data_IF_383831730896
#
_entry.id   IF_383831730896
#
_cell.length_a   1.000
_cell.length_b   1.000
_cell.length_c   1.000
_cell.angle_alpha   90.00
_cell.angle_beta   90.00
_cell.angle_gamma   90.00
#
_symmetry.space_group_name_H-M   'P 1'
#
loop_
_entity.id
_entity.type
_entity.pdbx_description
1 polymer ?
#
# COMPACT_ATOMS: atom_id res chain seq x y z
N UNK A 1 45.67 7.56 17.32
CA UNK A 1 44.33 6.29 17.53
C UNK A 1 42.96 7.05 17.61
N UNK A 2 42.49 7.06 16.24
CA UNK A 2 41.04 7.95 16.17
C UNK A 2 40.12 7.09 15.24
N UNK A 3 39.07 6.86 16.73
CA UNK A 3 38.04 6.03 16.48
C UNK A 3 36.94 6.69 15.86
N UNK A 4 36.61 6.72 14.03
CA UNK A 4 35.87 7.50 13.58
C UNK A 4 34.63 6.48 14.05
N UNK A 5 33.58 6.98 14.52
CA UNK A 5 32.38 6.11 14.34
C UNK A 5 31.64 5.97 13.25
N UNK A 6 31.95 5.07 12.34
CA UNK A 6 30.79 5.17 11.00
C UNK A 6 29.00 4.82 11.74
N UNK A 7 28.64 6.17 11.59
CA UNK A 7 27.41 6.00 11.83
C UNK A 7 27.22 5.48 10.45
N UNK A 8 26.06 4.30 10.39
CA UNK A 8 25.83 3.01 9.38
C UNK A 8 24.02 3.76 9.37
N UNK A 9 24.42 5.03 8.25
CA UNK A 9 22.95 5.16 7.90
C UNK A 9 22.53 3.64 7.38
N UNK A 10 21.67 3.51 8.30
CA UNK A 10 20.34 2.46 7.52
C UNK A 10 19.41 2.95 6.66
N UNK A 11 20.43 3.07 5.67
CA UNK A 11 19.11 3.35 4.24
C UNK A 11 19.08 2.13 3.72
N UNK A 12 18.09 1.55 3.87
CA UNK A 12 17.62 0.24 2.71
C UNK A 12 17.07 1.21 1.91
N UNK A 13 17.93 0.73 0.62
CA UNK A 13 17.44 1.49 -0.80
C UNK A 13 15.69 0.91 -0.46
N UNK A 14 14.87 2.17 -1.23
CA UNK A 14 13.71 2.17 -0.90
C UNK A 14 12.86 1.40 -2.39
N UNK A 15 13.16 0.00 -2.70
CA UNK A 15 13.27 -0.49 -3.48
C UNK A 15 11.89 -1.80 -2.75
N UNK A 16 11.47 -1.40 -2.20
CA UNK A 16 10.46 -1.65 -1.64
C UNK A 16 9.38 -0.99 -2.41
N UNK A 17 8.61 -1.39 -3.23
CA UNK A 17 7.56 -0.96 -4.67
C UNK A 17 6.50 -0.41 -3.97
N UNK A 18 6.40 0.53 -3.96
CA UNK A 18 5.25 1.33 -3.62
C UNK A 18 3.88 -0.05 -3.46
N UNK A 19 3.92 -0.39 -1.96
CA UNK A 19 2.85 -1.09 -1.46
C UNK A 19 1.71 -0.42 -0.66
N UNK A 20 0.60 -0.29 -0.96
CA UNK A 20 -0.07 0.10 -0.38
C UNK A 20 -1.31 -1.36 0.00
N UNK A 21 -1.93 -0.77 1.53
CA UNK A 21 -2.49 -1.86 2.11
C UNK A 21 -3.82 -1.61 2.68
N UNK A 22 -4.74 -2.24 1.71
CA UNK A 22 -6.30 -2.36 1.80
C UNK A 22 -7.07 -3.49 2.11
N UNK A 23 -8.08 -3.21 2.95
CA UNK A 23 -8.88 -3.97 3.80
C UNK A 23 -10.45 -3.54 3.55
N UNK A 24 -11.35 -4.52 4.38
CA UNK A 24 -12.54 -3.62 4.42
C UNK A 24 -12.87 -3.66 6.03
N UNK A 25 -12.96 -2.69 6.40
CA UNK A 25 -13.42 -1.94 7.78
C UNK A 25 -14.74 -1.71 7.64
N UNK A 26 -15.38 -2.41 8.65
CA UNK A 26 -16.90 -2.22 8.33
C UNK A 26 -17.86 -1.78 7.12
N UNK A 27 -17.13 -3.07 6.27
CA UNK A 27 -17.65 -2.56 4.76
C UNK A 27 -17.39 -1.58 3.85
N UNK A 28 -16.38 -0.64 4.42
CA UNK A 28 -15.76 0.14 3.59
C UNK A 28 -14.29 -0.36 3.51
N UNK A 29 -13.79 0.07 2.13
CA UNK A 29 -12.62 -0.32 1.74
C UNK A 29 -11.91 1.30 2.41
N UNK A 30 -10.58 0.78 2.96
CA UNK A 30 -9.46 1.22 3.45
C UNK A 30 -8.52 1.07 2.81
N UNK A 31 -7.29 2.21 3.15
CA UNK A 31 -6.12 1.91 1.79
C UNK A 31 -5.48 2.78 2.92
N UNK A 32 -4.31 2.23 3.34
CA UNK A 32 -2.87 2.33 4.32
C UNK A 32 -1.67 2.45 3.27
N UNK A 33 -1.09 3.47 3.16
CA UNK A 33 0.21 3.60 2.88
C UNK A 33 1.27 3.91 4.07
N UNK A 34 2.25 3.29 3.83
CA UNK A 34 3.41 2.77 4.52
C UNK A 34 4.57 4.74 4.25
N UNK A 35 4.64 5.18 5.95
CA UNK A 35 5.52 6.20 5.98
C UNK A 35 6.43 6.03 7.02
N UNK A 36 7.32 7.11 6.78
CA UNK A 36 8.81 7.09 7.88
C UNK A 36 8.26 6.10 9.11
N UNK A 37 9.17 5.93 9.80
CA UNK A 37 9.40 5.28 11.16
C UNK A 37 7.94 3.86 11.75
N UNK A 38 7.63 3.17 10.82
CA UNK A 38 6.76 2.21 10.88
C UNK A 38 5.22 2.76 10.92
N UNK A 39 4.69 3.43 10.35
CA UNK A 39 3.59 4.43 10.40
C UNK A 39 3.05 3.97 9.49
N UNK A 40 1.37 4.06 9.46
CA UNK A 40 0.64 3.70 8.26
C UNK A 40 -0.57 4.70 8.42
N UNK A 41 -0.77 5.19 6.93
CA UNK A 41 -1.55 7.01 6.76
C UNK A 41 -2.68 6.11 6.16
N UNK A 42 -3.82 6.31 6.24
CA UNK A 42 -4.70 6.29 5.46
C UNK A 42 -4.89 7.58 4.20
N UNK A 43 -5.06 6.60 3.04
CA UNK A 43 -4.59 7.22 1.73
C UNK A 43 -6.44 6.72 0.95
N UNK A 44 -6.76 8.12 0.53
CA UNK A 44 -7.68 8.15 -0.50
C UNK A 44 -7.19 7.72 -1.96
N UNK A 45 -7.87 6.71 -2.79
CA UNK A 45 -7.59 6.67 -3.89
C UNK A 45 -8.85 6.99 -4.72
N UNK A 46 -8.56 7.34 -6.27
CA UNK A 46 -9.80 7.67 -7.15
C UNK A 46 -10.90 6.51 -7.12
N UNK A 47 -12.08 7.27 -6.92
CA UNK A 47 -13.04 6.59 -6.89
C UNK A 47 -13.14 4.55 -7.54
N UNK A 48 -12.79 5.31 -9.38
CA UNK A 48 -12.38 4.16 -9.98
C UNK A 48 -11.80 2.91 -9.07
N UNK A 49 -10.24 3.26 -9.10
CA UNK A 49 -9.15 2.37 -8.15
C UNK A 49 -10.07 1.96 -6.97
N UNK A 50 -11.11 2.36 -5.64
CA UNK A 50 -11.68 2.04 -4.55
C UNK A 50 -12.71 0.92 -4.75
N UNK A 51 -13.15 1.51 -6.26
CA UNK A 51 -14.29 -0.01 -6.69
C UNK A 51 -13.42 -0.94 -6.97
N UNK A 52 -12.21 -0.99 -8.22
CA UNK A 52 -11.80 -2.09 -8.43
C UNK A 52 -11.07 -3.00 -6.87
N UNK A 53 -10.21 -2.53 -5.92
CA UNK A 53 -10.74 -2.60 -4.63
C UNK A 53 -11.17 -3.13 -3.59
N UNK A 54 -12.38 -3.02 -3.66
CA UNK A 54 -13.61 -3.52 -3.23
C UNK A 54 -13.87 -4.77 -3.99
N UNK A 55 -14.05 -4.38 -5.33
CA UNK A 55 -14.28 -5.45 -5.94
C UNK A 55 -13.60 -6.95 -5.42
N UNK A 56 -11.98 -6.57 -5.58
CA UNK A 56 -11.22 -8.06 -5.37
C UNK A 56 -11.23 -8.36 -3.53
N UNK A 57 -11.51 -7.23 -2.82
CA UNK A 57 -11.86 -7.62 -1.54
C UNK A 57 -12.78 -8.75 -1.38
N UNK A 58 -14.34 -8.10 -1.95
CA UNK A 58 -15.39 -8.96 -2.19
C UNK A 58 -15.06 -10.59 -2.53
N UNK A 59 -14.65 -10.29 -3.62
CA UNK A 59 -14.18 -11.80 -4.16
C UNK A 59 -12.92 -12.68 -3.04
N UNK A 60 -12.08 -11.66 -2.55
CA UNK A 60 -11.31 -12.55 -1.18
C UNK A 60 -12.22 -13.04 -0.32
N UNK A 61 -13.13 -12.45 0.13
CA UNK A 61 -13.92 -13.05 1.29
C UNK A 61 -15.31 -14.04 0.62
N UNK A 62 -15.20 -14.17 -0.69
CA UNK A 62 -16.15 -15.02 -1.48
C UNK A 62 -15.64 -16.72 -1.80
N UNK A 63 -14.10 -16.39 -2.21
CA UNK A 63 -13.27 -17.73 -2.35
C UNK A 63 -12.68 -18.04 -1.16
N UNK A 64 -12.62 -17.42 0.42
CA UNK A 64 -12.20 -17.99 1.21
C UNK A 64 -9.99 -18.01 1.20
N UNK A 65 -9.71 -17.06 0.01
CA UNK A 65 -8.48 -16.51 -0.30
C UNK A 65 -7.76 -15.52 0.99
N UNK A 66 -6.32 -15.93 1.07
CA UNK A 66 -6.12 -14.71 2.38
C UNK A 66 -5.69 -12.77 1.63
N UNK A 67 -5.16 -12.74 0.68
CA UNK A 67 -4.80 -11.93 -0.21
C UNK A 67 -4.59 -11.84 -1.73
N UNK A 68 -4.97 -10.54 -2.43
CA UNK A 68 -4.67 -10.40 -3.66
C UNK A 68 -3.46 -9.10 -4.08
N UNK A 69 -3.31 -9.12 -5.35
CA UNK A 69 -2.51 -8.07 -5.66
C UNK A 69 -3.42 -7.58 -6.65
N UNK A 70 -3.40 -5.57 -6.66
CA UNK A 70 -4.07 -5.00 -7.33
C UNK A 70 -2.80 -3.67 -7.94
N UNK A 71 -2.95 -3.53 -9.43
CA UNK A 71 -2.44 -2.19 -9.75
C UNK A 71 -3.18 -1.41 -9.79
N UNK A 72 -3.26 -0.29 -9.62
CA UNK A 72 -3.72 0.83 -9.89
C UNK A 72 -3.07 2.05 -10.10
N UNK A 73 -3.64 3.15 -10.51
CA UNK A 73 -2.96 4.36 -11.55
C UNK A 73 -3.40 5.33 -10.71
N UNK A 74 -2.43 5.95 -10.03
CA UNK A 74 -2.51 7.55 -9.04
C UNK A 74 -2.16 8.43 -10.38
N UNK A 75 -2.68 9.39 -9.97
CA UNK A 75 -2.37 10.80 -10.63
C UNK A 75 -1.67 11.83 -9.68
N UNK A 76 -0.54 12.80 -9.85
CA UNK A 76 -0.02 13.31 -8.86
C UNK A 76 0.34 14.62 -10.09
N UNK A 77 0.24 15.58 -9.87
CA UNK A 77 0.56 16.79 -10.43
C UNK A 77 0.32 16.39 -12.18
N UNK A 78 1.46 16.22 -12.53
CA UNK A 78 0.69 15.99 -14.21
C UNK A 78 1.41 14.81 -14.83
N UNK A 79 2.10 13.63 -13.68
CA UNK A 79 2.41 12.35 -13.92
C UNK A 79 1.50 11.12 -13.20
N UNK A 80 1.24 10.36 -13.98
CA UNK A 80 1.01 8.77 -13.90
C UNK A 80 1.53 7.80 -13.56
N UNK A 81 1.32 7.47 -12.24
CA UNK A 81 2.10 6.67 -11.76
C UNK A 81 1.33 4.84 -11.45
N UNK A 82 2.16 3.91 -11.11
CA UNK A 82 1.03 2.92 -10.94
C UNK A 82 1.76 2.19 -9.68
N UNK A 83 0.87 1.80 -8.73
CA UNK A 83 1.08 1.13 -7.62
C UNK A 83 0.53 0.14 -7.30
N UNK A 84 0.98 -0.77 -6.46
CA UNK A 84 0.45 -2.43 -6.07
C UNK A 84 -0.61 -2.36 -4.79
N UNK A 85 -1.38 -2.87 -5.12
CA UNK A 85 -2.20 -2.71 -3.28
C UNK A 85 -2.28 -3.68 -2.87
N UNK A 86 -1.92 -3.94 -1.94
CA UNK A 86 -2.09 -5.47 -1.06
C UNK A 86 -3.66 -5.80 -0.81
N UNK A 87 -4.17 -6.25 -1.23
CA UNK A 87 -5.77 -6.56 -0.77
C UNK A 87 -5.58 -7.65 0.34
N UNK A 88 -6.14 -7.60 1.52
CA UNK A 88 -6.17 -8.30 2.46
C UNK A 88 -7.41 -9.07 3.12
N UNK A 89 -7.74 -9.96 3.36
CA UNK A 89 -9.34 -10.19 4.24
C UNK A 89 -9.02 -10.44 5.53
N UNK A 90 -9.63 -9.25 6.26
CA UNK A 90 -9.73 -9.08 7.57
C UNK A 90 -10.64 -10.29 7.86
#
# INVERSE_FOLDING_TARGET
MSRTAATVTNETPSGAAHHLLAYLEEGRVRVYAPRRQSLWIMQQLPQAEELRIETQLRELHRTGRRTAVVEVQLRRDEETFRVRVLCVRA
#
